data_IF_375820502514
#
_entry.id   IF_375820502514
#
_cell.length_a   1.000
_cell.length_b   1.000
_cell.length_c   1.000
_cell.angle_alpha   90.00
_cell.angle_beta   90.00
_cell.angle_gamma   90.00
#
_symmetry.space_group_name_H-M   'P 1'
#
loop_
_entity.id
_entity.type
_entity.pdbx_description
1 polymer ?
#
# COMPACT_ATOMS: atom_id res chain seq x y z
N UNK A 1 34.60 -17.16 18.15
CA UNK A 1 32.86 -17.00 18.07
C UNK A 1 32.56 -15.92 17.50
N UNK A 2 32.14 -15.48 16.82
CA UNK A 2 31.62 -13.85 16.68
C UNK A 2 30.15 -13.94 17.32
N UNK A 3 29.47 -13.19 18.29
CA UNK A 3 28.63 -13.27 18.89
C UNK A 3 27.54 -12.36 18.00
N UNK A 4 26.58 -12.81 17.29
CA UNK A 4 25.52 -11.82 16.60
C UNK A 4 25.00 -11.12 17.12
N UNK A 5 25.47 -9.40 17.33
CA UNK A 5 24.60 -8.34 18.17
C UNK A 5 23.28 -8.79 17.26
N UNK A 6 21.89 -8.74 18.28
CA UNK A 6 20.40 -8.52 18.16
C UNK A 6 20.72 -7.50 16.61
N UNK A 7 20.19 -7.49 15.66
CA UNK A 7 19.34 -6.46 15.25
C UNK A 7 18.68 -5.50 15.75
N UNK A 8 19.64 -4.15 15.45
CA UNK A 8 19.14 -3.25 16.46
C UNK A 8 17.92 -2.75 15.60
N UNK A 9 17.16 -2.62 14.98
CA UNK A 9 16.28 -2.39 14.31
C UNK A 9 15.54 -1.01 14.79
N UNK A 10 16.35 -0.37 14.90
CA UNK A 10 16.07 1.22 15.07
C UNK A 10 14.52 1.14 14.29
N UNK A 11 12.85 1.42 15.62
CA UNK A 11 11.63 1.49 14.98
C UNK A 11 11.72 2.60 14.63
N UNK A 12 10.82 3.11 13.31
CA UNK A 12 10.22 3.70 13.00
C UNK A 12 9.66 4.65 13.10
N UNK A 13 9.96 6.25 12.82
CA UNK A 13 9.77 7.65 13.69
C UNK A 13 7.68 7.44 12.83
N UNK A 14 8.19 7.51 11.60
CA UNK A 14 6.59 7.40 11.29
C UNK A 14 6.03 5.76 10.54
N UNK A 15 5.20 5.71 10.33
CA UNK A 15 4.39 4.44 9.63
C UNK A 15 3.28 5.18 8.85
N UNK A 16 3.60 5.26 7.26
CA UNK A 16 2.98 5.57 6.17
C UNK A 16 2.16 4.03 5.49
N UNK A 17 0.96 3.93 5.96
CA UNK A 17 0.13 2.80 5.33
C UNK A 17 -0.52 3.63 4.27
N UNK A 18 -0.57 2.76 3.07
CA UNK A 18 -1.03 2.66 1.60
C UNK A 18 -2.18 2.31 1.65
N UNK A 19 -3.48 2.80 1.03
CA UNK A 19 -4.02 1.42 0.32
C UNK A 19 -4.85 2.42 -0.66
N UNK A 20 -4.97 1.90 -1.75
CA UNK A 20 -5.89 2.43 -2.79
C UNK A 20 -6.04 2.10 -4.47
N UNK A 21 -6.98 2.60 -5.26
CA UNK A 21 -7.33 1.59 -6.04
C UNK A 21 -5.81 1.58 -7.44
N UNK A 22 -6.07 0.28 -7.84
CA UNK A 22 -5.35 -0.28 -8.81
C UNK A 22 -6.18 0.53 -10.60
N UNK A 23 -5.27 0.41 -11.46
CA UNK A 23 -5.59 1.19 -12.22
C UNK A 23 -6.68 0.55 -13.19
N UNK A 24 -7.59 0.93 -13.79
CA UNK A 24 -8.88 0.30 -14.70
C UNK A 24 -7.91 0.05 -15.37
N UNK A 25 -9.28 -1.20 -15.67
CA UNK A 25 -9.12 -1.66 -17.37
C UNK A 25 -9.90 -0.40 -18.26
N UNK A 26 -9.76 -0.86 -19.75
CA UNK A 26 -9.64 0.27 -20.37
C UNK A 26 -11.75 0.21 -20.36
N UNK A 27 -12.06 -0.81 -20.32
CA UNK A 27 -13.34 -0.75 -20.26
C UNK A 27 -14.21 -0.72 -19.41
N UNK A 28 -13.55 -0.76 -17.92
CA UNK A 28 -14.25 -0.10 -16.78
C UNK A 28 -15.90 0.72 -17.30
N UNK A 29 -16.86 -0.33 -16.59
CA UNK A 29 -18.43 0.66 -17.16
C UNK A 29 -18.29 1.83 -16.30
N UNK A 30 -17.39 2.18 -14.39
CA UNK A 30 -17.67 3.17 -14.00
C UNK A 30 -15.93 2.81 -13.68
N UNK A 31 -15.60 3.99 -14.24
CA UNK A 31 -14.27 4.44 -13.82
C UNK A 31 -14.25 4.59 -12.49
N UNK A 32 -13.07 4.16 -12.16
CA UNK A 32 -12.38 4.18 -10.10
C UNK A 32 -11.49 5.33 -10.25
N UNK A 33 -10.21 4.41 -11.14
CA UNK A 33 -8.83 5.12 -11.27
C UNK A 33 -8.53 5.04 -13.01
N UNK A 34 -9.22 5.48 -13.79
CA UNK A 34 -8.34 5.44 -15.44
C UNK A 34 -6.83 6.01 -15.30
N UNK A 35 -6.32 5.48 -16.42
CA UNK A 35 -4.88 5.79 -16.72
C UNK A 35 -4.61 7.15 -16.96
N UNK A 36 -5.75 7.92 -17.06
CA UNK A 36 -5.94 9.52 -17.41
C UNK A 36 -5.66 9.91 -16.16
N UNK A 37 -5.98 9.53 -14.68
CA UNK A 37 -5.31 10.27 -13.65
C UNK A 37 -4.13 10.02 -13.21
N UNK A 38 -3.34 9.22 -13.55
CA UNK A 38 -2.27 8.03 -12.68
C UNK A 38 -1.47 9.31 -12.97
N UNK A 39 -1.26 10.60 -13.90
CA UNK A 39 0.10 11.82 -13.26
C UNK A 39 -0.27 12.61 -12.06
N UNK A 40 -1.48 13.13 -12.11
CA UNK A 40 -2.38 13.98 -11.16
C UNK A 40 -2.22 12.98 -9.77
N UNK A 41 -2.92 11.72 -10.00
CA UNK A 41 -2.66 10.96 -8.50
C UNK A 41 -1.04 10.75 -7.88
N UNK A 42 -0.42 10.49 -8.60
CA UNK A 42 1.33 10.17 -8.53
C UNK A 42 1.79 11.65 -7.67
N UNK A 43 1.33 13.26 -7.91
CA UNK A 43 1.80 14.30 -7.83
C UNK A 43 1.17 14.48 -6.33
N UNK A 44 -0.20 14.32 -6.27
CA UNK A 44 -0.66 14.32 -5.19
C UNK A 44 -0.20 13.33 -3.78
N UNK A 45 -0.13 12.20 -4.33
CA UNK A 45 0.57 11.22 -3.53
C UNK A 45 1.79 11.69 -2.71
N UNK A 46 3.06 12.37 -3.91
CA UNK A 46 4.42 13.49 -3.67
C UNK A 46 3.75 13.90 -2.47
N UNK A 47 2.90 15.39 -3.20
CA UNK A 47 2.68 16.27 -1.95
C UNK A 47 1.90 15.71 -0.92
N UNK A 48 1.48 14.61 -0.37
CA UNK A 48 1.32 14.23 0.57
C UNK A 48 2.28 13.48 1.49
N UNK A 49 3.07 12.75 1.07
CA UNK A 49 4.48 12.32 2.21
C UNK A 49 5.11 14.15 1.68
N UNK A 50 5.24 14.93 1.20
CA UNK A 50 6.15 15.97 1.22
C UNK A 50 5.13 16.86 2.94
N UNK A 51 4.27 16.73 2.69
CA UNK A 51 3.51 17.58 3.55
C UNK A 51 3.88 17.10 5.19
N UNK A 52 3.84 15.91 5.30
CA UNK A 52 3.71 14.45 6.39
C UNK A 52 5.37 14.74 6.58
N UNK A 53 6.29 15.52 5.80
CA UNK A 53 7.62 14.98 6.25
C UNK A 53 8.45 13.25 6.46
N UNK A 54 7.79 12.55 5.25
CA UNK A 54 8.15 11.55 4.80
C UNK A 54 9.91 11.26 4.65
N UNK A 55 10.56 10.71 5.38
CA UNK A 55 12.12 10.41 5.16
C UNK A 55 12.48 9.02 5.23
N UNK A 56 14.09 9.02 5.39
CA UNK A 56 14.65 7.47 5.77
C UNK A 56 14.71 7.25 7.14
N UNK A 57 14.26 8.15 7.76
CA UNK A 57 13.68 7.33 9.36
C UNK A 57 12.56 6.82 9.42
N UNK A 58 11.44 6.53 7.92
CA UNK A 58 10.09 6.03 8.52
C UNK A 58 10.54 5.12 7.59
N UNK A 59 8.63 3.69 7.72
CA UNK A 59 8.60 2.77 7.09
C UNK A 59 7.24 2.69 6.22
N UNK A 60 7.34 2.55 5.43
CA UNK A 60 6.14 2.47 3.82
C UNK A 60 5.58 1.00 4.04
N UNK A 61 4.09 1.11 4.43
CA UNK A 61 3.43 -0.54 4.34
C UNK A 61 2.48 -0.47 3.46
N UNK A 62 2.43 -1.41 2.19
CA UNK A 62 1.66 -1.21 0.66
C UNK A 62 1.51 -2.51 0.13
N UNK A 63 1.19 -3.13 -1.02
CA UNK A 63 0.76 -4.36 -1.60
C UNK A 63 1.92 -4.54 -2.63
N UNK A 64 1.96 -3.59 -3.03
CA UNK A 64 2.96 -3.26 -4.74
C UNK A 64 2.11 -3.62 -6.23
N UNK A 65 0.64 -3.19 -5.62
CA UNK A 65 -0.27 -3.13 -7.25
C UNK A 65 -0.10 -2.43 -8.25
N UNK A 66 -0.50 -2.72 -9.03
CA UNK A 66 -0.60 -1.70 -10.30
C UNK A 66 -1.71 -0.03 -9.70
N UNK A 67 -1.12 1.16 -10.23
CA UNK A 67 -2.26 1.96 -10.14
C UNK A 67 -1.47 2.89 -8.46
N UNK A 68 -2.44 3.03 -7.76
CA UNK A 68 -1.66 3.75 -6.23
C UNK A 68 -0.81 3.26 -5.44
N UNK A 69 -0.95 1.86 -5.32
CA UNK A 69 0.74 1.17 -4.68
C UNK A 69 1.82 1.00 -5.13
N UNK A 70 2.07 1.00 -6.58
CA UNK A 70 3.08 1.55 -6.76
C UNK A 70 3.30 2.84 -7.24
N UNK A 71 2.75 3.64 -7.41
CA UNK A 71 3.08 5.33 -7.66
C UNK A 71 3.18 5.66 -6.02
N UNK A 72 3.12 5.02 -5.01
CA UNK A 72 2.96 5.35 -3.46
C UNK A 72 4.25 5.00 -3.53
N UNK A 73 4.29 3.66 -3.57
CA UNK A 73 5.88 2.95 -3.13
C UNK A 73 7.16 4.01 -4.01
N UNK A 74 6.73 4.34 -5.54
CA UNK A 74 8.14 5.13 -6.10
C UNK A 74 8.19 6.33 -5.42
N UNK A 75 6.90 7.54 -5.21
CA UNK A 75 6.93 8.56 -4.54
C UNK A 75 7.92 7.79 -2.86
N UNK A 76 7.74 7.04 -2.02
CA UNK A 76 8.40 7.18 -0.77
C UNK A 76 9.95 6.66 -1.05
N UNK A 77 10.36 5.69 -2.42
CA UNK A 77 11.77 5.54 -2.83
C UNK A 77 12.52 6.61 -2.64
N UNK A 78 11.72 7.59 -3.70
CA UNK A 78 12.52 8.79 -3.98
C UNK A 78 12.52 9.80 -3.04
N UNK A 79 12.01 9.53 -1.49
CA UNK A 79 12.41 10.24 -0.22
C UNK A 79 12.95 9.24 0.66
N UNK A 80 13.47 8.22 0.21
CA UNK A 80 14.48 7.31 0.87
C UNK A 80 13.58 6.66 2.23
N UNK A 81 12.14 6.55 1.81
CA UNK A 81 11.42 5.92 3.32
C UNK A 81 11.61 4.32 3.13
N UNK A 82 12.10 3.33 3.63
CA UNK A 82 11.91 2.14 3.97
C UNK A 82 10.64 1.51 3.65
N UNK A 83 10.55 0.42 2.22
CA UNK A 83 9.34 0.11 2.14
C UNK A 83 9.35 -1.23 1.44
N UNK A 84 7.70 -1.54 2.64
CA UNK A 84 7.87 -3.06 2.79
C UNK A 84 6.65 -3.64 2.35
N UNK A 85 6.70 -4.19 1.63
CA UNK A 85 5.05 -4.95 0.87
C UNK A 85 4.83 -6.46 1.53
N UNK A 86 3.05 -6.35 1.67
CA UNK A 86 2.78 -7.38 2.05
C UNK A 86 1.55 -7.82 1.50
N UNK A 87 1.75 -8.90 0.68
CA UNK A 87 0.81 -9.38 -0.88
C UNK A 87 -0.51 -10.42 -0.24
N UNK A 88 -1.29 -10.47 -0.86
CA UNK A 88 -2.49 -10.73 -0.90
C UNK A 88 -2.78 -12.60 -1.03
N UNK A 89 -1.10 -12.78 -1.98
CA UNK A 89 -0.68 -13.92 -2.68
C UNK A 89 0.37 -13.82 -2.94
N UNK A 90 1.08 -15.36 -3.04
CA UNK A 90 2.37 -14.87 -3.63
C UNK A 90 2.47 -14.40 -4.73
N UNK A 91 4.35 -14.05 -4.60
CA UNK A 91 4.52 -13.06 -5.51
C UNK A 91 3.90 -13.42 -7.57
N UNK A 92 4.58 -14.73 -7.68
CA UNK A 92 4.28 -14.71 -9.22
C UNK A 92 2.55 -14.66 -9.45
N UNK A 93 1.30 -15.09 -8.87
CA UNK A 93 0.08 -14.66 -8.57
C UNK A 93 -0.31 -13.18 -8.39
N UNK A 94 0.37 -12.52 -7.41
CA UNK A 94 0.24 -11.32 -7.37
C UNK A 94 0.74 -10.30 -8.91
N UNK A 95 1.65 -10.70 -9.22
CA UNK A 95 2.40 -9.58 -10.44
C UNK A 95 1.09 -10.20 -11.52
N UNK A 96 0.70 -11.62 -11.79
CA UNK A 96 -1.14 -11.54 -12.72
C UNK A 96 -1.86 -11.01 -12.32
N UNK A 97 -2.64 -11.19 -11.31
CA UNK A 97 -3.68 -10.68 -10.33
C UNK A 97 -3.60 -8.65 -10.26
N UNK A 98 -2.81 -8.57 -9.68
CA UNK A 98 -2.50 -7.06 -9.65
C UNK A 98 -1.62 -5.71 -10.15
N UNK A 99 -0.98 -6.60 -10.90
CA UNK A 99 0.23 -5.93 -11.35
C UNK A 99 0.07 -5.69 -12.73
N UNK A 100 -0.20 -6.83 -13.40
CA UNK A 100 0.14 -7.09 -15.07
C UNK A 100 -1.84 -6.82 -15.79
N UNK A 101 -2.69 -6.71 -14.36
CA UNK A 101 -3.94 -7.56 -14.56
C UNK A 101 -4.77 -6.35 -16.39
N UNK A 102 -4.16 -5.65 -15.93
CA UNK A 102 -4.93 -4.44 -16.99
C UNK A 102 -4.23 -3.46 -17.94
N UNK A 103 -2.54 -3.77 -17.59
CA UNK A 103 -1.61 -3.91 -18.46
C UNK A 103 -0.64 -3.79 -18.30
N UNK A 104 0.28 -4.50 -18.94
CA UNK A 104 1.68 -5.00 -19.28
C UNK A 104 3.25 -3.66 -18.43
N UNK A 105 2.78 -2.75 -19.09
CA UNK A 105 3.11 -1.37 -18.38
C UNK A 105 3.86 -1.40 -16.86
N UNK A 106 2.88 -1.81 -16.17
CA UNK A 106 3.40 -1.80 -15.20
C UNK A 106 4.64 -2.75 -14.77
N UNK A 107 4.84 -3.79 -14.87
CA UNK A 107 5.96 -4.69 -14.48
C UNK A 107 7.35 -4.23 -14.46
N UNK A 108 7.07 -3.44 -15.57
CA UNK A 108 8.75 -2.69 -15.56
C UNK A 108 8.98 -1.99 -14.44
N UNK A 109 7.87 -0.99 -13.92
CA UNK A 109 7.76 -0.66 -12.65
C UNK A 109 7.90 -1.23 -11.25
N UNK A 110 7.23 -2.09 -11.47
CA UNK A 110 6.91 -2.96 -10.22
C UNK A 110 8.23 -3.98 -10.48
N UNK A 111 8.97 -4.15 -11.06
CA UNK A 111 10.57 -4.84 -10.92
C UNK A 111 11.37 -3.98 -10.42
N UNK A 112 11.18 -2.92 -11.20
CA UNK A 112 12.08 -1.50 -10.66
C UNK A 112 12.38 -1.08 -9.01
N UNK A 113 10.84 -0.73 -9.14
CA UNK A 113 10.53 -0.89 -7.39
C UNK A 113 11.57 -1.75 -7.01
N UNK A 114 10.51 -3.18 -6.96
CA UNK A 114 11.33 -4.56 -6.58
C UNK A 114 12.76 -4.20 -5.69
N UNK A 115 13.42 -4.16 -7.08
CA UNK A 115 14.85 -3.87 -7.20
C UNK A 115 15.45 -2.91 -6.04
N UNK A 116 14.73 -1.72 -5.69
CA UNK A 116 15.63 -1.06 -4.33
C UNK A 116 14.60 -1.48 -3.02
N UNK A 117 13.91 -1.84 -2.73
CA UNK A 117 13.28 -2.71 -1.54
C UNK A 117 14.51 -3.78 -0.91
N UNK A 118 14.39 -3.17 -0.02
CA UNK A 118 15.71 -4.21 1.04
C UNK A 118 14.98 -5.10 1.99
N UNK A 119 13.79 -4.95 2.27
CA UNK A 119 13.25 -5.73 2.87
C UNK A 119 12.39 -7.19 2.10
N UNK A 120 12.23 -8.33 2.67
CA UNK A 120 12.07 -9.57 1.77
C UNK A 120 10.42 -8.83 1.73
N UNK A 121 9.91 -9.18 0.68
CA UNK A 121 8.12 -8.84 0.25
C UNK A 121 7.37 -10.03 0.49
N UNK A 122 6.18 -10.05 1.21
CA UNK A 122 6.36 -10.84 2.72
C UNK A 122 4.70 -11.24 2.09
N UNK A 123 3.86 -12.61 1.95
CA UNK A 123 2.50 -12.66 1.23
C UNK A 123 2.14 -13.43 2.40
N UNK A 124 0.56 -12.57 2.25
CA UNK A 124 0.01 -13.60 3.34
C UNK A 124 -0.31 -15.06 3.33
N UNK A 125 -0.61 -15.82 2.47
CA UNK A 125 -0.49 -17.79 2.50
C UNK A 125 0.78 -17.90 3.28
N UNK A 126 1.61 -17.14 3.20
CA UNK A 126 2.85 -17.94 3.87
C UNK A 126 2.94 -17.26 5.20
N UNK A 127 2.93 -16.17 5.37
CA UNK A 127 2.33 -15.57 7.03
C UNK A 127 1.43 -15.93 7.95
N UNK A 128 -0.16 -15.84 6.80
CA UNK A 128 -1.30 -16.06 7.96
C UNK A 128 -1.75 -17.51 8.12
N UNK A 129 -1.06 -18.13 7.28
CA UNK A 129 -2.08 -19.80 6.60
C UNK A 129 -3.20 -19.66 5.44
N UNK A 130 -3.35 -20.32 4.69
CA UNK A 130 -4.42 -20.53 3.78
C UNK A 130 -5.51 -19.36 4.40
N UNK A 131 -6.44 -19.15 2.54
CA UNK A 131 -7.27 -18.11 2.99
C UNK A 131 -8.61 -18.90 3.30
N UNK A 132 -8.97 -18.47 4.75
CA UNK A 132 -10.40 -18.91 4.88
C UNK A 132 -11.57 -19.01 3.89
N UNK A 133 -12.26 -20.17 3.84
CA UNK A 133 -13.72 -20.12 3.28
C UNK A 133 -14.43 -18.86 3.07
N UNK A 134 -14.75 -18.37 1.75
CA UNK A 134 -15.73 -17.10 1.75
C UNK A 134 -15.17 -16.02 2.09
N UNK A 135 -13.34 -15.96 2.44
CA UNK A 135 -12.92 -14.83 2.75
C UNK A 135 -12.35 -13.70 1.10
N UNK A 136 -12.16 -12.67 1.47
CA UNK A 136 -11.59 -11.77 -0.16
C UNK A 136 -9.98 -11.64 0.46
N UNK A 137 -9.08 -12.37 -0.41
CA UNK A 137 -8.06 -12.24 0.24
C UNK A 137 -7.15 -10.75 -0.20
N UNK A 138 -7.71 -9.49 -0.92
CA UNK A 138 -7.22 -7.98 -0.44
C UNK A 138 -7.72 -7.42 1.03
N UNK A 139 -9.25 -8.12 0.93
CA UNK A 139 -9.63 -7.36 2.59
C UNK A 139 -8.90 -7.99 3.40
N UNK A 140 -8.30 -9.56 3.53
CA UNK A 140 -7.64 -10.15 4.93
C UNK A 140 -6.22 -9.41 4.51
N UNK A 141 -5.60 -8.92 3.37
CA UNK A 141 -4.30 -8.52 3.61
C UNK A 141 -4.39 -6.88 3.68
N UNK A 142 -5.74 -6.10 3.48
CA UNK A 142 -6.04 -4.90 4.11
C UNK A 142 -6.03 -4.59 6.12
N UNK A 143 -6.36 -5.67 6.31
CA UNK A 143 -6.55 -5.86 7.90
C UNK A 143 -4.97 -6.21 8.14
N UNK A 144 -4.46 -6.80 7.48
CA UNK A 144 -3.11 -7.00 7.89
C UNK A 144 -1.74 -6.38 7.86
N UNK A 145 -2.05 -5.19 6.70
CA UNK A 145 -1.07 -4.18 6.64
C UNK A 145 -1.60 -3.28 7.63
N UNK A 146 -3.08 -3.31 7.68
CA UNK A 146 -3.05 -2.37 8.89
C UNK A 146 -2.62 -2.95 10.83
N UNK A 147 -2.81 -4.37 10.79
CA UNK A 147 -2.57 -4.64 12.16
C UNK A 147 -1.01 -4.34 11.88
N UNK A 148 -0.06 -4.45 11.30
CA UNK A 148 1.17 -4.41 11.18
C UNK A 148 1.51 -2.94 11.78
N UNK A 149 0.51 -1.84 10.82
CA UNK A 149 0.85 -0.53 11.16
C UNK A 149 0.60 -0.47 12.61
N UNK A 150 -0.51 -0.68 12.90
CA UNK A 150 -0.71 -0.46 14.85
C UNK A 150 0.53 -0.64 15.40
N UNK A 151 0.75 -2.49 15.16
CA UNK A 151 2.12 -2.79 16.01
C UNK A 151 3.25 -2.04 16.06
N UNK A 152 3.40 -0.61 15.27
CA UNK A 152 4.20 -0.12 15.76
C UNK A 152 4.60 0.90 16.72
N UNK A 153 3.16 1.12 16.90
CA UNK A 153 2.39 2.30 17.31
C UNK A 153 1.60 2.90 16.67
N UNK A 154 0.43 3.55 17.55
CA UNK A 154 -0.69 4.08 16.53
C UNK A 154 -0.55 5.59 16.13
N UNK A 155 0.18 5.49 17.00
CA UNK A 155 0.42 7.56 17.02
C UNK A 155 0.91 7.85 15.93
N UNK A 156 2.05 6.68 15.16
CA UNK A 156 2.95 7.00 14.38
C UNK A 156 2.48 6.71 12.98
N UNK A 157 1.37 6.28 13.13
CA UNK A 157 0.38 5.85 11.75
C UNK A 157 -0.15 7.26 10.82
N UNK A 158 1.03 7.09 9.50
CA UNK A 158 -0.22 8.04 8.95
C UNK A 158 -1.00 7.28 7.66
N UNK A 159 -2.30 7.06 7.38
CA UNK A 159 -2.56 6.73 6.49
C UNK A 159 -2.99 7.38 5.27
N UNK A 160 -2.63 6.87 4.30
CA UNK A 160 -2.55 7.91 2.96
C UNK A 160 -3.92 6.88 1.87
N UNK A 161 -4.59 7.25 1.77
CA UNK A 161 -5.74 6.29 0.62
C UNK A 161 -5.90 7.57 -0.70
N UNK A 162 -5.81 6.71 -1.94
CA UNK A 162 -6.29 7.02 -3.41
C UNK A 162 -7.45 6.52 -3.49
N UNK A 163 -8.70 6.81 -3.21
CA UNK A 163 -9.83 5.80 -2.84
C UNK A 163 -10.98 7.26 -3.66
N UNK A 164 -11.91 6.52 -4.68
CA UNK A 164 -13.17 7.45 -5.21
C UNK A 164 -14.29 7.75 -3.85
N UNK A 165 -14.47 7.20 -2.92
CA UNK A 165 -15.43 7.42 -2.06
C UNK A 165 -16.38 6.19 -1.81
N UNK A 166 -16.13 5.18 -2.77
CA UNK A 166 -17.25 4.18 -3.30
C UNK A 166 -16.12 2.77 -2.75
N UNK A 167 -17.66 1.81 -1.63
CA UNK A 167 -17.35 0.71 -1.56
C UNK A 167 -18.43 0.39 -0.85
N UNK A 168 -18.43 -1.47 -0.12
CA UNK A 168 -19.25 -1.85 0.65
C UNK A 168 -19.35 -1.40 2.11
N UNK A 169 -19.79 -1.70 2.56
CA UNK A 169 -19.73 -2.14 4.24
C UNK A 169 -18.65 -3.61 4.92
N UNK A 170 -18.24 -3.68 3.72
CA UNK A 170 -17.31 -5.41 4.30
C UNK A 170 -15.97 -5.03 4.90
N UNK A 171 -15.74 -6.01 6.08
CA UNK A 171 -14.60 -5.72 6.52
C UNK A 171 -13.10 -5.77 5.40
N UNK A 172 -12.46 -4.71 5.79
CA UNK A 172 -11.30 -4.91 5.11
C UNK A 172 -10.70 -3.92 3.86
N UNK A 173 -12.06 -3.35 3.34
CA UNK A 173 -11.64 -2.56 2.13
C UNK A 173 -11.36 -1.46 2.46
N UNK A 174 -10.67 0.04 1.40
CA UNK A 174 -10.61 0.87 1.52
C UNK A 174 -11.13 2.03 2.79
N UNK A 175 -13.03 1.84 2.75
CA UNK A 175 -13.35 2.63 3.23
C UNK A 175 -13.58 1.96 4.94
N UNK A 176 -13.38 0.63 4.91
CA UNK A 176 -13.32 0.11 6.58
C UNK A 176 -11.95 0.76 7.12
N UNK A 177 -10.80 0.49 6.27
CA UNK A 177 -9.13 1.45 6.52
C UNK A 177 -9.23 2.48 6.84
N UNK A 178 -10.03 3.16 6.23
CA UNK A 178 -10.11 4.91 6.39
C UNK A 178 -11.51 5.42 7.51
N UNK A 179 -12.54 4.48 7.92
CA UNK A 179 -12.66 4.69 9.18
C UNK A 179 -12.24 4.47 10.58
N UNK A 180 -11.22 3.03 10.34
CA UNK A 180 -10.91 2.40 11.88
C UNK A 180 -9.72 3.29 12.07
N UNK A 181 -8.94 3.78 10.87
CA UNK A 181 -7.43 4.74 10.96
C UNK A 181 -8.22 6.15 11.36
N UNK A 182 -9.09 6.83 11.07
CA UNK A 182 -9.56 7.80 11.35
C UNK A 182 -10.67 7.66 12.84
N UNK A 183 -10.92 6.80 12.95
CA UNK A 183 -11.27 5.95 14.62
C UNK A 183 -9.99 6.53 15.57
N UNK A 184 -8.66 5.97 15.32
CA UNK A 184 -7.77 5.01 16.17
C UNK A 184 -7.15 6.51 16.13
N UNK A 185 -6.47 7.19 15.37
CA UNK A 185 -5.81 7.92 15.05
C UNK A 185 -6.19 9.78 14.53
N UNK A 186 -7.20 9.59 14.05
CA UNK A 186 -7.54 10.26 13.24
C UNK A 186 -6.14 11.01 12.06
N UNK A 187 -5.29 10.41 11.75
CA UNK A 187 -4.26 10.78 10.63
C UNK A 187 -4.70 9.81 9.73
N UNK A 188 -5.63 10.83 8.42
CA UNK A 188 -5.77 10.43 7.38
C UNK A 188 -5.88 11.40 6.24
N UNK A 189 -5.06 10.99 5.09
CA UNK A 189 -4.88 11.84 4.18
C UNK A 189 -5.37 11.08 2.96
N UNK A 190 -6.79 11.65 2.50
CA UNK A 190 -7.77 11.03 1.49
C UNK A 190 -7.49 12.16 0.28
N UNK A 191 -6.76 10.80 -0.62
CA UNK A 191 -7.12 11.54 -2.34
C UNK A 191 -8.23 10.99 -2.83
N UNK A 192 -8.77 11.99 -2.86
CA UNK A 192 -10.30 11.50 -3.62
C UNK A 192 -9.98 11.60 -5.53
N UNK A 193 -10.45 10.01 -6.25
CA UNK A 193 -10.08 9.96 -7.50
C UNK A 193 -10.82 10.79 -7.82
N UNK A 194 -12.50 10.83 -7.57
CA UNK A 194 -13.38 12.18 -8.84
C UNK A 194 -12.78 13.20 -8.72
N UNK A 195 -12.17 13.88 -7.97
CA UNK A 195 -11.75 14.96 -7.87
C UNK A 195 -10.10 15.49 -8.47
N UNK A 196 -9.89 14.19 -8.98
CA UNK A 196 -8.19 14.40 -9.75
C UNK A 196 -8.66 14.56 -11.26
#
# INVERSE_FOLDING_TARGET
>A
MAANEPDNQRQPKKVFLFSGHMIDGPTRPKPRFPAAKEPVAAQKIAEALDQLGAGPEDLALTQGACGGDLLFTEACQQRGVQVQWQQPFDESDFIQKSVVCHSETWRARYLAAKAKITTVVRSAPRELGPLPPGSDPYERCNIWLFETALSYGPDKVQFICLWDGGGGDGPGGTAHMYQEVKRRTGQVTWIDTRTL
#
